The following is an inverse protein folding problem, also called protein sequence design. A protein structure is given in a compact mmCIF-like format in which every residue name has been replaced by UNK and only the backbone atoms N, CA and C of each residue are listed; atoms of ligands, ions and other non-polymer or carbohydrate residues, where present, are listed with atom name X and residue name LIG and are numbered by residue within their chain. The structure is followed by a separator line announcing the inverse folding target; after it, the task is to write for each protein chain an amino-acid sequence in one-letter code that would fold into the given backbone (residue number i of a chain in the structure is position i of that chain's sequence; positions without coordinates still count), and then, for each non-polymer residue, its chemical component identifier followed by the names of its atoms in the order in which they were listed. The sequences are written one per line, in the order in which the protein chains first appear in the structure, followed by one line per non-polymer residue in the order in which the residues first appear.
data_IF_271481394314
#
_entry.id   IF_271481394314
#
_cell.length_a   1.000
_cell.length_b   1.000
_cell.length_c   1.000
_cell.angle_alpha   90.00
_cell.angle_beta   90.00
_cell.angle_gamma   90.00
#
_symmetry.space_group_name_H-M   'P 1'
#
loop_
_entity.id
_entity.type
_entity.pdbx_description
1 polymer ?
#
# COMPACT_ATOMS: atom_id res chain seq x y z
N UNK A 1 -35.39 -9.60 -4.55
CA UNK A 1 -33.60 -9.22 -4.72
C UNK A 1 -32.80 -9.35 -3.75
N UNK A 2 -33.07 -9.87 -2.53
CA UNK A 2 -32.23 -8.95 -1.36
C UNK A 2 -31.79 -10.25 -0.37
N UNK A 3 -31.33 -11.24 -1.07
CA UNK A 3 -30.11 -12.64 -0.59
C UNK A 3 -29.03 -12.71 -0.81
N UNK A 4 -28.40 -11.36 -1.64
CA UNK A 4 -27.04 -11.67 -2.06
C UNK A 4 -25.78 -10.99 -1.56
N UNK A 5 -26.22 -9.69 -1.14
CA UNK A 5 -25.33 -8.69 -0.46
C UNK A 5 -24.99 -9.12 0.90
N UNK A 6 -25.49 -9.49 1.61
CA UNK A 6 -25.10 -10.57 2.90
C UNK A 6 -24.03 -11.15 2.54
N UNK A 7 -24.47 -12.23 1.60
CA UNK A 7 -23.43 -13.56 1.32
C UNK A 7 -22.14 -13.06 0.89
N UNK A 8 -22.17 -11.73 -0.39
CA UNK A 8 -20.72 -11.02 -0.61
C UNK A 8 -20.37 -10.11 0.53
N UNK A 9 -20.75 -10.02 1.38
CA UNK A 9 -20.15 -8.94 2.16
C UNK A 9 -19.47 -9.82 3.48
N UNK A 10 -20.44 -11.23 3.77
CA UNK A 10 -19.33 -12.18 4.60
C UNK A 10 -18.26 -12.62 3.98
N UNK A 11 -18.07 -12.71 2.49
CA UNK A 11 -17.02 -13.46 1.60
C UNK A 11 -15.79 -12.36 1.60
N UNK A 12 -16.25 -11.07 1.19
CA UNK A 12 -15.28 -10.07 1.64
C UNK A 12 -14.08 -10.06 3.18
N UNK A 13 -15.63 -10.12 4.01
CA UNK A 13 -14.75 -9.92 5.01
C UNK A 13 -14.02 -11.06 5.71
N UNK A 14 -14.26 -12.42 4.89
CA UNK A 14 -13.57 -13.84 5.49
C UNK A 14 -12.11 -13.41 4.62
N UNK A 15 -12.46 -12.88 3.21
CA UNK A 15 -11.24 -12.39 2.71
C UNK A 15 -10.04 -11.33 3.12
N UNK A 16 -10.88 -10.86 3.78
CA UNK A 16 -9.71 -9.45 4.26
C UNK A 16 -9.36 -10.34 5.68
N UNK A 17 -9.94 -10.79 6.49
CA UNK A 17 -9.06 -11.49 7.84
C UNK A 17 -8.06 -12.79 7.61
N UNK A 18 -8.64 -13.09 6.44
CA UNK A 18 -7.37 -14.82 5.69
C UNK A 18 -6.51 -13.32 5.21
N UNK A 19 -6.21 -12.45 4.21
CA UNK A 19 -5.29 -11.14 4.16
C UNK A 19 -4.48 -10.74 4.95
N UNK A 20 -5.27 -10.45 6.02
CA UNK A 20 -4.74 -9.98 7.33
C UNK A 20 -3.89 -10.78 8.02
N UNK A 21 -4.08 -12.19 7.83
CA UNK A 21 -3.61 -13.45 8.66
C UNK A 21 -2.62 -13.75 8.13
N UNK A 22 -2.00 -13.41 6.55
CA UNK A 22 -1.46 -13.97 5.73
C UNK A 22 0.10 -13.39 5.40
N UNK A 23 -0.31 -11.66 5.47
CA UNK A 23 0.56 -10.51 5.73
C UNK A 23 1.10 -10.34 6.98
N UNK A 24 0.25 -10.85 8.09
CA UNK A 24 0.96 -11.15 9.61
C UNK A 24 1.94 -12.22 9.56
N UNK A 25 1.52 -13.42 9.09
CA UNK A 25 2.19 -14.82 9.00
C UNK A 25 3.86 -14.03 7.74
N UNK A 26 3.64 -13.69 7.07
CA UNK A 26 4.65 -13.34 6.21
C UNK A 26 5.30 -11.98 6.97
N UNK A 27 4.93 -11.44 7.63
CA UNK A 27 5.75 -10.06 8.37
C UNK A 27 6.44 -10.68 9.51
N UNK A 28 5.54 -11.37 10.55
CA UNK A 28 5.75 -11.29 11.92
C UNK A 28 6.49 -13.31 12.34
N UNK A 29 6.29 -13.71 11.23
CA UNK A 29 6.53 -15.38 11.10
C UNK A 29 7.79 -15.56 10.83
N UNK A 30 8.49 -14.83 9.74
CA UNK A 30 9.63 -14.82 9.35
C UNK A 30 10.85 -14.49 9.64
N UNK A 31 11.30 -15.91 10.00
CA UNK A 31 12.54 -16.04 10.69
C UNK A 31 13.87 -14.59 9.99
N UNK A 32 14.45 -14.82 8.30
CA UNK A 32 14.88 -13.41 7.91
C UNK A 32 15.00 -12.23 8.57
N UNK A 33 13.72 -11.96 8.89
CA UNK A 33 13.71 -10.61 9.86
C UNK A 33 14.06 -10.64 11.10
N UNK A 34 15.40 -9.66 11.46
CA UNK A 34 15.76 -9.94 12.88
C UNK A 34 15.27 -9.50 13.90
N UNK A 35 14.88 -9.97 14.57
CA UNK A 35 13.83 -10.21 16.00
C UNK A 35 13.00 -8.76 16.45
N UNK A 36 14.42 -8.06 16.69
CA UNK A 36 13.95 -6.03 16.92
C UNK A 36 12.76 -5.31 15.72
N UNK A 37 13.51 -6.13 14.64
CA UNK A 37 12.06 -5.29 13.57
C UNK A 37 11.01 -5.90 13.68
N UNK A 38 11.01 -7.16 14.12
CA UNK A 38 9.17 -7.56 14.37
C UNK A 38 8.65 -6.45 15.16
N UNK A 39 9.07 -6.00 15.86
CA UNK A 39 8.37 -4.81 16.77
C UNK A 39 7.42 -3.96 15.44
N UNK A 40 6.31 -3.91 16.09
CA UNK A 40 5.54 -3.04 15.36
C UNK A 40 6.01 -2.18 14.81
N UNK A 41 6.20 -1.13 15.50
CA UNK A 41 6.90 0.15 15.13
C UNK A 41 7.41 0.08 13.80
N UNK A 42 8.25 -0.91 13.53
CA UNK A 42 9.23 -1.17 12.50
C UNK A 42 8.31 -1.78 11.58
N UNK A 43 7.93 -2.23 11.46
CA UNK A 43 7.43 -3.79 10.24
C UNK A 43 5.97 -2.84 9.95
N UNK A 44 5.22 -2.08 11.13
CA UNK A 44 3.86 -1.14 9.93
C UNK A 44 4.16 -0.82 8.72
N UNK A 45 4.75 -0.55 8.09
CA UNK A 45 4.88 0.42 6.87
C UNK A 45 4.55 -1.13 5.88
N UNK A 46 5.77 -1.92 6.34
CA UNK A 46 5.34 -3.30 5.22
C UNK A 46 3.88 -3.72 5.54
N UNK A 47 3.71 -4.08 6.02
CA UNK A 47 2.31 -4.63 7.03
C UNK A 47 1.35 -4.17 6.17
N UNK A 48 1.66 -2.81 6.23
CA UNK A 48 0.62 -1.85 5.79
C UNK A 48 0.32 -1.80 4.18
N UNK A 49 1.15 -1.31 3.76
CA UNK A 49 1.54 -1.21 1.94
C UNK A 49 1.21 -3.48 1.67
N UNK A 50 1.73 -3.53 2.14
CA UNK A 50 1.24 -5.65 1.79
C UNK A 50 -0.48 -5.94 1.54
N UNK A 51 -0.93 -4.87 2.96
CA UNK A 51 -2.47 -5.27 3.36
C UNK A 51 -2.91 -4.21 1.90
N UNK A 52 -2.60 -2.77 1.81
CA UNK A 52 -2.88 -2.38 0.72
C UNK A 52 -2.60 -2.65 -0.94
N UNK A 53 -1.66 -3.45 -1.03
CA UNK A 53 -1.55 -4.25 -2.32
C UNK A 53 -2.54 -5.10 -2.46
N UNK A 54 -3.01 -6.18 -1.97
CA UNK A 54 -3.73 -7.35 -2.10
C UNK A 54 -5.56 -6.40 -2.06
N UNK A 55 -5.66 -5.71 -0.92
CA UNK A 55 -7.21 -4.89 -0.68
C UNK A 55 -7.30 -4.26 -1.85
N UNK A 56 -6.80 -3.24 -1.93
CA UNK A 56 -6.80 -2.41 -3.23
C UNK A 56 -7.67 -2.99 -4.32
N UNK A 57 -6.97 -3.48 -5.33
CA UNK A 57 -6.99 -4.48 -6.30
C UNK A 57 -8.44 -5.24 -5.78
N UNK A 58 -8.80 -5.93 -4.76
CA UNK A 58 -9.65 -6.64 -4.65
C UNK A 58 -11.44 -5.79 -4.77
N UNK A 59 -10.82 -5.06 -3.90
CA UNK A 59 -12.34 -3.72 -3.48
C UNK A 59 -12.35 -3.16 -5.08
N UNK A 60 -11.55 -2.63 -5.92
CA UNK A 60 -11.37 -2.29 -7.50
C UNK A 60 -12.09 -3.13 -8.31
N UNK A 61 -12.14 -3.83 -7.88
CA UNK A 61 -12.53 -5.24 -9.11
C UNK A 61 -13.91 -5.82 -8.44
N UNK A 62 -13.96 -6.13 -7.12
CA UNK A 62 -15.22 -6.02 -6.83
C UNK A 62 -16.01 -5.93 -5.76
N UNK A 63 -15.66 -4.67 -5.47
CA UNK A 63 -16.38 -3.67 -4.30
C UNK A 63 -16.72 -2.28 -5.21
N UNK A 64 -17.10 -1.32 -4.37
CA UNK A 64 -17.47 0.10 -4.46
C UNK A 64 -16.17 1.06 -5.11
N UNK A 65 -14.68 0.89 -4.71
CA UNK A 65 -13.87 1.36 -5.51
C UNK A 65 -13.85 1.52 -7.24
N UNK A 66 -15.00 0.75 -7.45
CA UNK A 66 -15.01 0.06 -9.46
C UNK A 66 -15.18 1.54 -10.14
N UNK A 67 -16.15 2.57 -9.31
CA UNK A 67 -16.08 4.01 -10.55
C UNK A 67 -14.85 4.68 -10.01
N UNK A 68 -13.82 4.14 -9.19
CA UNK A 68 -12.40 5.45 -8.90
C UNK A 68 -11.82 5.37 -9.44
N UNK A 69 -11.81 4.79 -11.13
CA UNK A 69 -10.02 4.28 -11.98
C UNK A 69 -9.48 3.38 -11.24
N UNK A 70 -9.32 2.69 -10.26
CA UNK A 70 -8.19 2.26 -9.75
C UNK A 70 -8.33 0.56 -9.81
N UNK A 71 -9.08 0.02 -11.15
CA UNK A 71 -9.65 -0.92 -12.28
C UNK A 71 -8.78 -0.48 -13.07
N UNK A 72 -7.60 0.25 -13.01
CA UNK A 72 -6.55 0.49 -14.05
C UNK A 72 -5.35 0.81 -13.16
N UNK A 73 -3.78 0.10 -13.92
CA UNK A 73 -2.75 -0.03 -13.26
C UNK A 73 -2.32 1.72 -13.42
N UNK A 74 -2.60 2.52 -13.62
CA UNK A 74 -2.70 3.82 -14.04
C UNK A 74 -3.09 4.49 -12.07
N UNK A 75 -4.40 4.47 -12.22
CA UNK A 75 -5.19 4.49 -11.65
C UNK A 75 -4.83 4.21 -9.67
N UNK A 76 -4.91 2.52 -9.80
CA UNK A 76 -4.04 2.01 -8.88
C UNK A 76 -2.54 2.65 -8.00
N UNK A 77 -1.72 3.03 -9.13
CA UNK A 77 -0.18 3.30 -9.10
C UNK A 77 -0.52 5.09 -8.31
N UNK A 78 -1.39 5.75 -9.13
CA UNK A 78 -1.40 6.69 -8.53
C UNK A 78 -2.03 7.14 -7.28
N UNK A 79 -2.96 6.12 -6.80
CA UNK A 79 -3.59 6.32 -5.46
C UNK A 79 -2.33 5.11 -4.60
N UNK A 80 -2.42 4.28 -4.55
CA UNK A 80 -1.12 3.54 -3.54
C UNK A 80 0.27 4.76 -3.67
N UNK A 81 0.54 5.45 -4.92
CA UNK A 81 1.23 6.70 -4.37
C UNK A 81 1.82 7.75 -3.51
N UNK A 82 -0.09 7.76 -3.66
CA UNK A 82 -0.55 9.38 -2.72
C UNK A 82 -0.50 8.80 -1.24
N UNK A 83 -1.03 7.65 -1.41
CA UNK A 83 -1.14 7.14 -0.03
C UNK A 83 0.14 6.99 1.16
N UNK A 84 1.50 6.00 -0.09
CA UNK A 84 2.42 5.54 0.73
C UNK A 84 3.19 7.58 0.62
N UNK A 85 3.27 8.57 -0.21
CA UNK A 85 4.21 9.63 -0.04
C UNK A 85 3.58 10.45 1.23
N UNK A 86 2.13 9.97 1.53
CA UNK A 86 1.49 11.07 2.52
C UNK A 86 1.83 10.59 3.75
N UNK A 87 1.29 9.12 3.77
CA UNK A 87 1.63 7.86 5.28
C UNK A 87 3.06 8.01 5.61
N UNK A 88 4.30 8.04 4.59
CA UNK A 88 5.67 8.44 4.63
C UNK A 88 5.46 9.86 5.75
N UNK A 89 5.30 10.67 4.88
CA UNK A 89 5.50 11.79 5.70
C UNK A 89 5.01 11.98 6.85
N UNK A 90 3.70 11.49 7.35
CA UNK A 90 2.86 11.47 8.73
C UNK A 90 3.76 10.88 9.73
N UNK A 91 4.61 9.78 9.16
CA UNK A 91 5.10 8.82 9.71
C UNK A 91 6.36 9.16 10.38
N UNK A 92 6.70 9.88 9.14
CA UNK A 92 8.26 10.15 9.92
C UNK A 92 8.28 11.69 10.89
N UNK A 93 7.18 12.58 10.45
CA UNK A 93 7.13 14.19 11.06
C UNK A 93 6.85 13.95 12.28
N UNK A 94 5.15 13.53 12.41
CA UNK A 94 4.41 13.63 13.25
C UNK A 94 3.78 12.20 14.30
N UNK A 95 4.63 11.21 13.77
CA UNK A 95 3.74 9.58 14.31
C UNK A 95 2.46 9.56 14.19
N UNK A 96 2.05 8.60 15.37
CA UNK A 96 0.70 8.09 15.42
C UNK A 96 0.78 8.06 16.97
N UNK A 97 -0.01 8.95 17.83
CA UNK A 97 -0.33 8.76 19.06
C UNK A 97 -1.40 8.32 19.65
N UNK A 98 -1.70 7.33 20.27
CA UNK A 98 -2.83 6.89 20.65
C UNK A 98 -3.61 7.96 22.05
N UNK A 99 -4.92 8.06 22.06
CA UNK A 99 -5.06 8.74 22.78
C UNK A 99 -4.49 8.82 24.56
N UNK A 100 -4.25 7.44 24.64
CA UNK A 100 -3.53 7.19 25.88
C UNK A 100 -1.90 7.65 26.34
N UNK A 101 -1.28 8.60 25.66
CA UNK A 101 -0.23 8.86 25.62
C UNK A 101 0.55 8.24 25.23
N UNK A 102 1.02 6.92 25.17
CA UNK A 102 1.92 6.16 24.64
C UNK A 102 1.80 5.86 23.19
N UNK A 103 2.47 6.61 22.35
CA UNK A 103 2.18 6.68 20.66
C UNK A 103 2.78 5.09 20.03
N UNK A 104 1.74 4.74 19.61
CA UNK A 104 1.40 3.50 18.65
C UNK A 104 2.50 3.76 17.87
N UNK A 105 3.01 4.81 17.10
CA UNK A 105 3.81 4.41 15.97
C UNK A 105 4.43 5.87 16.52
N UNK A 106 5.64 5.86 16.73
CA UNK A 106 6.22 7.20 17.39
C UNK A 106 6.96 7.52 15.78
N UNK A 107 7.22 9.04 15.38
CA UNK A 107 7.75 9.66 14.80
C UNK A 107 9.17 8.72 13.99
N UNK A 108 9.31 8.01 12.95
CA UNK A 108 10.92 7.32 12.69
C UNK A 108 11.56 8.42 13.03
N UNK A 109 11.77 9.92 13.32
CA UNK A 109 13.41 10.35 13.58
C UNK A 109 13.57 10.25 14.90
N UNK A 110 12.32 9.42 15.82
CA UNK A 110 12.39 9.31 17.39
C UNK A 110 12.84 7.09 17.08
N UNK A 111 12.65 6.61 16.45
CA UNK A 111 12.94 5.57 16.40
C UNK A 111 14.61 5.21 16.85
N UNK A 112 14.62 4.11 17.00
CA UNK A 112 16.29 3.75 17.01
C UNK A 112 16.89 4.16 15.83
N UNK A 113 18.67 4.37 15.80
CA UNK A 113 18.82 4.65 14.50
C UNK A 113 19.14 3.24 13.76
N UNK A 114 19.99 2.30 14.64
CA UNK A 114 19.78 0.73 14.07
C UNK A 114 18.95 0.44 13.40
N UNK A 115 17.68 0.70 13.64
CA UNK A 115 16.62 -0.07 12.66
C UNK A 115 15.50 0.68 12.58
N UNK A 116 15.74 2.27 12.44
CA UNK A 116 14.85 2.90 11.70
C UNK A 116 14.81 2.98 9.74
N UNK A 117 16.24 2.49 9.58
CA UNK A 117 16.34 2.52 8.05
C UNK A 117 15.61 1.60 7.63
N UNK A 118 14.75 0.55 8.52
CA UNK A 118 14.23 -0.46 8.09
C UNK A 118 12.68 -0.10 7.14
N UNK A 119 11.92 1.06 8.76
CA UNK A 119 10.78 1.29 7.61
C UNK A 119 11.04 2.68 6.41
N UNK A 120 11.95 3.54 7.03
CA UNK A 120 12.32 4.02 5.65
C UNK A 120 12.92 3.38 4.43
N UNK A 121 12.93 2.37 4.43
CA UNK A 121 13.43 1.70 2.87
C UNK A 121 12.40 1.17 2.23
N UNK A 122 11.46 0.45 3.53
CA UNK A 122 9.70 0.18 2.95
C UNK A 122 8.96 1.26 2.36
N UNK A 123 8.80 2.20 3.21
CA UNK A 123 8.62 3.60 2.54
C UNK A 123 8.65 3.77 1.08
N UNK A 124 10.00 4.07 0.69
CA UNK A 124 10.99 3.92 -0.25
C UNK A 124 10.65 3.01 -1.13
N UNK A 125 10.98 1.57 -1.16
CA UNK A 125 10.32 0.98 -1.66
C UNK A 125 8.83 1.21 -2.64
N UNK A 126 7.97 0.47 -1.69
CA UNK A 126 6.24 0.96 -1.78
C UNK A 126 6.18 2.37 -2.75
N UNK A 127 7.03 3.65 -2.42
CA UNK A 127 6.76 4.95 -3.41
C UNK A 127 7.28 4.92 -4.82
N UNK A 128 8.48 3.68 -4.72
CA UNK A 128 9.41 3.89 -6.04
C UNK A 128 8.55 2.73 -7.34
N UNK A 129 8.10 1.86 -7.03
CA UNK A 129 7.28 1.04 -7.76
C UNK A 129 6.17 1.54 -8.53
N UNK A 130 5.06 2.35 -7.77
CA UNK A 130 4.50 2.82 -8.61
C UNK A 130 4.78 4.31 -9.33
N UNK A 131 5.40 4.76 -8.98
CA UNK A 131 6.30 5.82 -9.41
C UNK A 131 6.50 5.56 -10.74
N UNK A 132 7.44 4.47 -10.81
CA UNK A 132 8.21 4.17 -11.81
C UNK A 132 7.10 3.31 -12.73
N UNK A 133 6.51 2.92 -12.09
CA UNK A 133 4.90 2.45 -12.85
C UNK A 133 4.22 3.25 -13.69
N UNK A 134 3.89 4.63 -12.86
CA UNK A 134 3.19 6.03 -13.75
C UNK A 134 4.39 5.86 -15.02
N UNK A 135 5.70 6.07 -14.55
CA UNK A 135 6.79 6.70 -15.27
C UNK A 135 6.50 5.88 -17.14
N UNK A 136 6.54 4.91 -16.81
CA UNK A 136 6.67 3.69 -17.67
C UNK A 136 5.24 3.88 -18.46
N UNK A 137 4.28 3.56 -18.08
CA UNK A 137 2.78 4.27 -18.78
C UNK A 137 2.62 5.50 -19.44
N UNK A 138 2.93 6.52 -18.88
CA UNK A 138 3.05 7.65 -19.32
C UNK A 138 3.96 7.82 -20.66
N UNK A 139 5.04 7.33 -20.64
CA UNK A 139 6.43 7.04 -21.53
C UNK A 139 5.86 6.42 -22.84
N UNK A 140 4.68 4.97 -22.41
CA UNK A 140 4.12 4.30 -23.48
C UNK A 140 2.92 4.86 -24.31
N UNK A 141 2.06 6.00 -23.39
CA UNK A 141 1.24 6.50 -24.03
C UNK A 141 1.44 8.01 -24.93
N UNK A 142 2.69 8.28 -24.64
CA UNK A 142 3.21 9.47 -25.22
C UNK A 142 3.59 8.75 -27.01
N UNK A 143 4.34 7.87 -26.54
CA UNK A 143 4.92 6.85 -27.81
C UNK A 143 4.09 6.54 -28.46
N UNK A 144 3.14 6.42 -28.42
CA UNK A 144 1.55 5.66 -28.86
C UNK A 144 1.08 6.61 -29.90
N UNK A 145 0.97 7.79 -29.10
CA UNK A 145 0.51 8.83 -29.59
C UNK A 145 0.87 9.34 -30.93
N UNK A 146 2.54 9.70 -30.55
CA UNK A 146 3.12 10.17 -31.72
C UNK A 146 3.38 9.25 -32.71
N UNK A 147 2.97 7.72 -32.71
CA UNK A 147 2.96 7.18 -33.56
C UNK A 147 2.04 6.94 -34.46
N UNK A 148 0.63 7.18 -33.77
CA UNK A 148 -0.69 7.15 -34.47
C UNK A 148 -0.41 8.78 -34.97
N UNK A 149 0.01 9.90 -34.82
CA UNK A 149 0.06 10.89 -35.67
C UNK A 149 0.93 10.68 -36.87
N UNK A 150 1.98 10.20 -37.17
CA UNK A 150 3.01 9.35 -38.36
C UNK A 150 2.22 8.95 -39.24
N UNK A 151 0.76 8.48 -38.70
CA UNK A 151 0.38 7.53 -39.67
C UNK A 151 -0.93 8.49 -39.82
N UNK A 152 -1.41 9.52 -39.88
CA UNK A 152 -2.49 9.77 -40.46
C UNK A 152 -2.10 10.99 -41.36
N UNK A 153 -0.23 11.36 -41.52
CA UNK A 153 0.06 12.03 -42.29
C UNK A 153 0.29 11.16 -43.35
#
# INVERSE_FOLDING_TARGET
MEKHWLVEALLGYIFFIMVGIGVGYLTFGNESIPAPLHEFKYISPLYLNLTLLIVLPYYSWFGSLREEGLNTLKGFSEFFLYLNGLGFLLHYFVGIELEDGEGFLPPLWNLNPRYVWFPIATYLIFFFIPALTMLILKYNEKKRKNHDKRKSV
#
